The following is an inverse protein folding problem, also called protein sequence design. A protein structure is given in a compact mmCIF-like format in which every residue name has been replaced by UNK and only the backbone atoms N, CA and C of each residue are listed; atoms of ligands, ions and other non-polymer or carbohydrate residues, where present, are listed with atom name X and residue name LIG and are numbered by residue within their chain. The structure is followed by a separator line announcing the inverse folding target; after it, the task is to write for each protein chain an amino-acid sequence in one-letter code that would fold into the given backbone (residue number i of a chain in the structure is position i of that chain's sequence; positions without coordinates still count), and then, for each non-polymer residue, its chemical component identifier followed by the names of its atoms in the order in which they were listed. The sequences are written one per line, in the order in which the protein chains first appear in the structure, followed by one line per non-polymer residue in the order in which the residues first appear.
data_IF_214077154897
#
_entry.id   IF_214077154897
#
_cell.length_a   1.000
_cell.length_b   1.000
_cell.length_c   1.000
_cell.angle_alpha   90.00
_cell.angle_beta   90.00
_cell.angle_gamma   90.00
#
_symmetry.space_group_name_H-M   'P 1'
#
loop_
_entity.id
_entity.type
_entity.pdbx_description
1 polymer ?
#
# COMPACT_ATOMS: atom_id res chain seq x y z
N UNK A 1 2.38 -1.14 15.85
CA UNK A 1 1.79 0.32 14.96
C UNK A 1 1.63 0.79 14.16
N UNK A 2 1.25 1.14 13.58
CA UNK A 2 0.83 1.57 12.13
C UNK A 2 2.00 2.85 11.59
N UNK A 3 2.69 2.81 11.15
CA UNK A 3 3.75 3.81 10.65
C UNK A 3 2.82 4.82 9.98
N UNK A 4 2.78 6.02 11.12
CA UNK A 4 1.85 7.25 10.47
C UNK A 4 3.09 7.87 9.40
N UNK A 5 2.16 8.52 8.24
CA UNK A 5 2.67 8.88 6.96
C UNK A 5 3.22 10.11 7.47
N UNK A 6 4.49 10.20 7.35
CA UNK A 6 5.44 11.61 7.80
C UNK A 6 5.37 12.76 6.11
N UNK A 7 6.36 13.86 7.30
CA UNK A 7 6.03 14.80 6.05
C UNK A 7 7.06 14.38 4.48
N UNK A 8 7.90 13.96 4.73
CA UNK A 8 8.68 13.23 3.22
C UNK A 8 7.67 12.59 2.45
N UNK A 9 6.87 11.42 3.29
CA UNK A 9 6.26 10.53 2.30
C UNK A 9 5.26 11.99 1.23
N UNK A 10 4.86 12.62 2.38
CA UNK A 10 3.14 13.49 1.86
C UNK A 10 3.85 14.31 0.63
N UNK A 11 5.52 14.40 0.29
CA UNK A 11 5.91 15.22 -0.72
C UNK A 11 6.52 14.19 -2.28
N UNK A 12 5.93 12.88 -1.92
CA UNK A 12 6.13 12.24 -3.51
C UNK A 12 4.55 12.32 -3.64
N UNK A 13 3.36 12.85 -3.23
CA UNK A 13 1.86 13.05 -3.92
C UNK A 13 1.87 14.50 -4.56
N UNK A 14 3.46 15.35 -4.67
CA UNK A 14 3.00 16.55 -5.28
C UNK A 14 3.61 16.07 -6.95
N UNK A 15 4.00 14.65 -6.89
CA UNK A 15 4.57 13.95 -8.51
C UNK A 15 3.90 12.71 -8.61
N UNK A 16 2.53 12.66 -9.51
CA UNK A 16 2.13 11.24 -9.67
C UNK A 16 3.55 10.24 -9.93
N UNK A 17 4.20 10.54 -10.63
CA UNK A 17 5.12 9.44 -10.72
C UNK A 17 5.94 8.78 -9.71
N UNK A 18 6.02 9.89 -8.73
CA UNK A 18 7.19 9.24 -7.61
C UNK A 18 6.34 8.81 -6.66
N UNK A 19 4.83 8.93 -6.53
CA UNK A 19 3.71 8.05 -6.01
C UNK A 19 3.76 7.00 -6.50
N UNK A 20 3.77 6.87 -8.06
CA UNK A 20 3.10 5.84 -8.54
C UNK A 20 4.45 4.46 -8.22
N UNK A 21 6.02 4.89 -8.44
CA UNK A 21 6.92 4.13 -8.25
C UNK A 21 7.00 3.92 -7.07
N UNK A 22 6.64 4.36 -5.58
CA UNK A 22 6.63 4.24 -4.58
C UNK A 22 5.63 3.39 -4.13
N UNK A 23 4.10 3.55 -4.64
CA UNK A 23 3.30 2.43 -4.10
C UNK A 23 3.29 1.17 -4.81
N UNK A 24 3.86 1.33 -6.32
CA UNK A 24 4.85 -0.14 -6.23
C UNK A 24 6.16 -0.80 -6.36
N UNK A 25 7.04 -0.38 -5.30
CA UNK A 25 7.89 -0.83 -4.30
C UNK A 25 7.30 -1.50 -3.08
N UNK A 26 6.52 -0.06 -2.64
CA UNK A 26 5.89 -0.82 -1.10
C UNK A 26 4.78 -2.39 -1.98
N UNK A 27 4.52 -2.47 -3.09
CA UNK A 27 3.25 -4.09 -3.59
C UNK A 27 4.58 -5.07 -3.81
N UNK A 28 5.44 -4.57 -4.56
CA UNK A 28 7.14 -5.70 -4.62
C UNK A 28 7.21 -5.74 -3.47
N UNK A 29 7.54 -5.94 -2.61
CA UNK A 29 8.03 -6.07 -1.06
C UNK A 29 6.94 -6.43 -0.51
N UNK A 30 5.43 -6.79 -0.52
CA UNK A 30 4.33 -7.54 -0.27
C UNK A 30 4.47 -9.14 -0.91
N UNK A 31 4.81 -9.07 -2.41
CA UNK A 31 4.64 -10.09 -2.94
C UNK A 31 5.67 -11.14 -2.24
N UNK A 32 7.00 -10.46 -2.30
CA UNK A 32 8.11 -10.56 -1.64
C UNK A 32 7.84 -11.77 -0.24
N UNK A 33 7.14 -10.90 0.65
CA UNK A 33 6.57 -11.60 1.63
C UNK A 33 5.58 -12.97 1.95
N UNK A 34 4.97 -12.64 0.35
CA UNK A 34 3.65 -13.25 -0.01
C UNK A 34 4.33 -14.66 0.27
N UNK A 35 5.43 -14.61 -1.06
CA UNK A 35 6.18 -15.42 -1.74
C UNK A 35 7.14 -16.42 -0.84
N UNK A 36 7.95 -15.71 0.30
CA UNK A 36 8.99 -16.35 1.22
C UNK A 36 7.31 -17.17 2.32
N UNK A 37 5.90 -17.21 2.42
CA UNK A 37 5.58 -17.28 3.15
C UNK A 37 5.08 -18.77 2.61
N UNK A 38 4.62 -18.49 1.34
CA UNK A 38 4.29 -19.82 0.41
C UNK A 38 5.28 -20.77 0.29
N UNK A 39 6.55 -20.70 -0.28
CA UNK A 39 7.72 -21.03 -0.16
C UNK A 39 8.24 -21.85 1.14
N UNK A 40 8.04 -21.49 2.18
CA UNK A 40 8.71 -21.63 3.79
C UNK A 40 7.60 -22.39 3.94
N UNK A 41 6.49 -22.42 4.16
CA UNK A 41 5.02 -22.84 4.46
C UNK A 41 5.27 -24.55 3.95
N UNK A 42 5.48 -24.71 2.72
CA UNK A 42 6.05 -26.06 1.59
C UNK A 42 6.81 -26.81 1.83
N UNK A 43 8.34 -26.02 2.79
CA UNK A 43 9.39 -27.39 3.12
C UNK A 43 9.16 -28.34 4.43
N UNK A 44 9.68 -29.27 3.68
CA UNK A 44 9.15 -30.66 4.52
C UNK A 44 9.74 -30.39 6.10
N UNK A 45 11.15 -29.16 6.69
CA UNK A 45 11.47 -28.80 7.76
C UNK A 45 10.44 -28.25 8.63
N UNK A 46 9.80 -27.16 8.00
CA UNK A 46 9.00 -26.51 8.83
C UNK A 46 7.93 -27.20 9.06
N UNK A 47 7.26 -27.98 8.27
CA UNK A 47 6.07 -28.81 8.79
C UNK A 47 6.45 -29.61 10.31
N UNK A 48 8.30 -29.84 10.50
CA UNK A 48 8.37 -30.51 11.85
C UNK A 48 8.71 -29.72 12.93
N UNK A 49 8.51 -28.51 12.91
CA UNK A 49 8.61 -27.28 13.16
C UNK A 49 7.50 -26.75 13.88
N UNK A 50 6.51 -27.42 13.62
CA UNK A 50 4.87 -27.09 14.05
C UNK A 50 4.75 -25.76 14.72
N UNK A 51 4.61 -25.55 16.75
CA UNK A 51 4.38 -24.25 16.81
C UNK A 51 5.20 -23.04 16.11
N UNK A 52 6.22 -23.33 15.79
CA UNK A 52 6.80 -22.28 15.17
C UNK A 52 6.33 -21.44 14.18
N UNK A 53 6.05 -22.65 13.13
CA UNK A 53 5.33 -22.39 11.85
C UNK A 53 4.03 -21.22 11.89
N UNK A 54 3.29 -21.60 12.61
CA UNK A 54 2.19 -21.14 12.75
C UNK A 54 2.34 -19.32 13.39
N UNK A 55 3.37 -19.27 14.11
CA UNK A 55 3.80 -17.80 14.82
C UNK A 55 4.16 -17.44 13.90
N UNK A 56 5.43 -17.98 13.10
CA UNK A 56 5.52 -16.97 11.85
C UNK A 56 4.52 -16.66 10.71
N UNK A 57 3.74 -17.50 10.57
CA UNK A 57 2.79 -16.97 9.53
C UNK A 57 2.13 -16.11 10.25
N UNK A 58 1.80 -15.95 11.15
CA UNK A 58 0.86 -14.63 12.01
C UNK A 58 1.61 -13.67 12.14
N UNK A 59 2.54 -13.48 12.45
CA UNK A 59 3.39 -12.28 12.48
C UNK A 59 3.68 -12.09 10.72
N UNK A 60 3.96 -12.83 9.51
CA UNK A 60 3.97 -12.29 8.47
C UNK A 60 2.51 -11.88 7.90
N UNK A 61 1.25 -12.68 8.40
CA UNK A 61 0.44 -11.91 7.78
C UNK A 61 -0.04 -10.81 9.21
N UNK A 62 0.23 -9.98 10.29
CA UNK A 62 0.32 -9.11 10.61
C UNK A 62 1.01 -8.03 10.22
N UNK A 63 2.11 -8.17 9.32
CA UNK A 63 3.09 -7.38 8.64
C UNK A 63 2.31 -7.15 7.34
N UNK A 64 2.20 -7.68 6.68
CA UNK A 64 0.89 -7.85 5.39
C UNK A 64 -0.06 -6.57 5.44
N UNK A 65 -1.43 -6.58 7.02
CA UNK A 65 -2.03 -6.11 7.19
C UNK A 65 -1.36 -4.76 7.73
N UNK A 66 -0.17 -4.45 8.54
CA UNK A 66 -0.27 -2.85 8.49
C UNK A 66 0.70 -2.53 7.35
N UNK A 67 1.23 -3.15 6.82
CA UNK A 67 2.02 -2.31 5.20
C UNK A 67 0.45 -2.11 4.08
N UNK A 68 -0.56 -3.04 3.99
CA UNK A 68 -1.54 -2.30 2.93
C UNK A 68 -2.43 -1.75 4.11
N UNK A 69 -2.44 -1.17 5.59
CA UNK A 69 -3.28 0.22 6.23
C UNK A 69 -2.24 1.21 5.68
N UNK A 70 -0.72 0.85 6.10
CA UNK A 70 0.56 2.18 5.53
C UNK A 70 -0.06 2.61 3.91
N UNK A 71 0.06 1.84 2.84
CA UNK A 71 -0.77 2.26 1.66
C UNK A 71 -2.11 2.95 1.68
N UNK A 72 -3.09 2.11 2.01
CA UNK A 72 -4.71 2.91 2.40
C UNK A 72 -4.15 4.58 3.04
N UNK A 73 -3.56 4.63 3.81
CA UNK A 73 -3.17 6.08 4.49
C UNK A 73 -2.69 6.91 3.36
N UNK A 74 -1.65 6.49 2.66
CA UNK A 74 -0.82 7.26 1.76
C UNK A 74 -1.69 7.74 0.86
N UNK A 75 -2.34 6.45 0.24
CA UNK A 75 -3.47 6.93 -0.80
C UNK A 75 -4.10 7.86 -0.45
N UNK A 76 -4.26 8.28 0.91
CA UNK A 76 -5.92 8.76 1.22
C UNK A 76 -5.53 10.33 1.66
N UNK A 77 -4.30 10.24 2.44
CA UNK A 77 -3.03 11.52 2.40
C UNK A 77 -3.67 12.40 0.96
N UNK A 78 -3.10 11.54 -0.22
CA UNK A 78 -2.41 12.02 -1.38
C UNK A 78 -3.95 13.02 -1.81
N UNK A 79 -4.87 11.91 -1.99
CA UNK A 79 -6.13 12.64 -2.16
C UNK A 79 -6.37 13.78 -1.28
N UNK A 80 -6.36 14.21 0.11
CA UNK A 80 -6.25 15.16 0.80
C UNK A 80 -5.65 16.08 0.46
N UNK A 81 -4.46 16.03 0.28
CA UNK A 81 -3.31 17.10 -0.13
C UNK A 81 -3.56 17.48 -1.39
N UNK A 82 -3.97 16.87 -2.69
CA UNK A 82 -4.83 17.19 -4.32
C UNK A 82 -5.53 17.80 -3.74
N UNK A 83 -6.64 17.27 -3.04
CA UNK A 83 -7.75 18.81 -2.87
C UNK A 83 -7.75 19.70 -2.38
N UNK A 84 -6.96 19.94 -0.73
CA UNK A 84 -6.15 21.39 0.03
C UNK A 84 -5.63 22.16 -1.76
N UNK A 85 -4.71 21.18 -2.10
CA UNK A 85 -4.03 22.30 -3.24
C UNK A 85 -5.20 22.66 -4.31
N UNK A 86 -6.18 22.09 -4.50
CA UNK A 86 -7.30 22.36 -5.38
C UNK A 86 -7.63 23.45 -5.02
N UNK A 87 -8.34 24.09 -3.57
CA UNK A 87 -8.88 24.43 -2.81
C UNK A 87 -7.97 26.13 -2.36
N UNK A 88 -6.83 25.93 -2.74
CA UNK A 88 -6.06 27.43 -2.80
C UNK A 88 -6.46 28.27 -3.74
N UNK A 89 -6.50 29.51 -3.74
CA UNK A 89 -7.12 30.55 -4.11
C UNK A 89 -6.03 31.23 -5.53
N UNK A 90 -4.61 30.84 -5.53
CA UNK A 90 -4.27 31.20 -6.45
C UNK A 90 -3.52 30.31 -7.27
N UNK A 91 -3.92 29.41 -7.38
CA UNK A 91 -3.61 28.69 -8.61
C UNK A 91 -3.80 28.85 -9.84
N UNK A 92 -2.84 28.71 -10.85
CA UNK A 92 -3.51 28.93 -12.17
C UNK A 92 -4.57 27.80 -13.14
N UNK A 93 -5.16 28.34 -13.82
CA UNK A 93 -6.34 27.21 -14.52
C UNK A 93 -5.40 25.81 -15.03
N UNK A 94 -4.20 25.61 -15.36
CA UNK A 94 -3.57 24.83 -15.93
C UNK A 94 -3.17 24.17 -14.85
N UNK A 95 -2.71 24.79 -13.81
CA UNK A 95 -2.32 23.91 -12.20
C UNK A 95 -3.59 23.33 -12.00
N UNK A 96 -4.74 24.18 -11.95
CA UNK A 96 -6.13 23.05 -11.58
C UNK A 96 -5.94 21.98 -12.69
N UNK A 97 -6.46 22.31 -13.47
CA UNK A 97 -6.48 20.63 -14.48
C UNK A 97 -5.78 20.31 -14.48
N UNK A 98 -4.30 20.15 -14.22
CA UNK A 98 -3.17 18.86 -14.18
C UNK A 98 -3.57 18.43 -12.45
N UNK A 99 -3.99 19.42 -11.25
CA UNK A 99 -4.89 18.45 -9.89
C UNK A 99 -5.65 17.83 -10.52
N UNK A 100 -6.45 18.45 -11.31
CA UNK A 100 -7.46 17.13 -11.15
C UNK A 100 -7.62 16.19 -11.73
N UNK A 101 -6.52 15.93 -12.99
CA UNK A 101 -5.81 14.95 -13.56
C UNK A 101 -5.41 13.68 -12.77
N UNK A 102 -4.47 14.37 -12.22
CA UNK A 102 -3.74 13.47 -10.75
C UNK A 102 -4.73 12.95 -9.93
N UNK A 103 -5.24 13.78 -9.10
CA UNK A 103 -6.70 13.68 -8.48
C UNK A 103 -7.56 12.15 -9.27
N UNK A 104 -8.00 12.01 -10.19
CA UNK A 104 -8.85 10.99 -10.85
C UNK A 104 -7.28 9.69 -10.74
N UNK A 105 -6.11 9.82 -10.97
CA UNK A 105 -5.37 8.95 -11.14
C UNK A 105 -5.22 8.27 -9.89
N UNK A 106 -4.94 9.08 -8.66
CA UNK A 106 -4.86 8.70 -7.65
C UNK A 106 -6.36 7.62 -6.83
N UNK A 107 -7.26 8.21 -7.54
CA UNK A 107 -8.49 7.89 -7.25
C UNK A 107 -8.87 6.35 -7.64
N UNK A 108 -8.06 6.31 -8.96
CA UNK A 108 -8.16 4.74 -9.92
C UNK A 108 -7.18 4.15 -8.94
N UNK A 109 -6.28 4.63 -8.14
CA UNK A 109 -5.22 3.75 -7.23
C UNK A 109 -5.58 3.33 -6.23
N UNK A 110 -6.58 4.09 -5.53
CA UNK A 110 -7.37 3.51 -4.13
C UNK A 110 -8.30 2.48 -4.58
N UNK A 111 -8.60 2.47 -5.74
CA UNK A 111 -9.93 1.40 -6.25
C UNK A 111 -8.93 0.14 -6.64
N UNK A 112 -7.35 0.38 -7.27
CA UNK A 112 -7.03 -0.97 -7.47
C UNK A 112 -6.07 -1.35 -6.08
N UNK A 113 -5.85 -0.19 -5.03
CA UNK A 113 -5.62 -1.03 -3.87
C UNK A 113 -6.82 -1.86 -2.78
N UNK A 114 -7.56 -1.62 -2.96
CA UNK A 114 -8.79 -2.56 -2.38
C UNK A 114 -9.29 -3.61 -2.86
N UNK A 115 -9.17 -3.80 -4.50
CA UNK A 115 -8.84 -4.82 -4.91
C UNK A 115 -7.75 -6.45 -4.81
N UNK A 116 -6.20 -4.98 -4.82
CA UNK A 116 -6.07 -5.60 -3.91
C UNK A 116 -5.61 -6.45 -2.68
N UNK A 117 -6.15 -5.42 -1.74
CA UNK A 117 -6.28 -5.78 -0.19
C UNK A 117 -7.10 -7.49 -0.34
N UNK A 118 -8.47 -7.27 -1.21
CA UNK A 118 -9.79 -8.04 -1.09
C UNK A 118 -8.93 -9.65 -1.56
N UNK A 119 -7.68 -9.61 -2.79
CA UNK A 119 -7.29 -10.67 -2.81
C UNK A 119 -6.26 -11.29 -2.10
N UNK A 120 -5.50 -10.07 -1.27
CA UNK A 120 -4.48 -10.33 -0.25
C UNK A 120 -5.50 -11.02 1.06
N UNK A 121 -6.38 -10.46 1.49
CA UNK A 121 -6.95 -11.45 2.29
C UNK A 121 -7.71 -12.55 2.02
N UNK A 122 -8.33 -12.71 0.43
CA UNK A 122 -8.62 -13.85 0.22
C UNK A 122 -7.44 -15.03 0.52
N UNK A 123 -6.19 -14.81 -0.32
CA UNK A 123 -5.54 -15.48 -0.03
C UNK A 123 -4.58 -16.14 1.64
N UNK A 124 -5.06 -14.89 2.54
CA UNK A 124 -4.80 -15.44 3.99
C UNK A 124 -5.55 -16.12 4.74
N UNK A 125 -6.70 -16.24 4.25
CA UNK A 125 -7.88 -17.14 4.73
C UNK A 125 -7.78 -18.70 4.15
N UNK A 126 -6.85 -19.18 3.62
CA UNK A 126 -6.15 -19.80 2.51
C UNK A 126 -5.58 -21.13 3.55
N UNK A 127 -4.66 -20.84 4.38
CA UNK A 127 -4.13 -21.18 5.39
C UNK A 127 -4.62 -21.69 7.08
#
# INVERSE_FOLDING_TARGET
MNPSINARDLRICDDYLQFQNHLKDLRKLDDLIINTLNTTVLTATFRSQGSDATKQCQQLGDEIATRTAYRNELISSCLSRTSDLMAQSDISEAQRKALIFQRRQLQNERNVEEIVRTNTEKNQLSF
#
